data_IF_669440422739
#
_entry.id   IF_669440422739
#
_cell.length_a   1.000
_cell.length_b   1.000
_cell.length_c   1.000
_cell.angle_alpha   90.00
_cell.angle_beta   90.00
_cell.angle_gamma   90.00
#
_symmetry.space_group_name_H-M   'P 1'
#
loop_
_entity.id
_entity.type
_entity.pdbx_description
1 polymer ?
#
# COMPACT_ATOMS: atom_id res chain seq x y z
N UNK A 1 -28.12 7.41 -2.98
CA UNK A 1 -27.73 6.22 -3.82
C UNK A 1 -28.74 5.46 -4.66
N UNK A 2 -29.65 5.37 -5.39
CA UNK A 2 -30.66 4.57 -5.91
C UNK A 2 -29.76 3.43 -6.57
N UNK A 3 -30.22 2.30 -6.38
CA UNK A 3 -30.04 1.09 -7.47
C UNK A 3 -30.91 0.18 -8.19
N UNK A 4 -31.18 -0.20 -9.55
CA UNK A 4 -32.37 -0.48 -10.13
C UNK A 4 -31.74 -2.27 -10.12
N UNK A 5 -32.77 -3.02 -9.43
CA UNK A 5 -32.39 -4.72 -9.93
C UNK A 5 -33.81 -5.13 -10.42
N UNK A 6 -33.08 -6.48 -11.15
CA UNK A 6 -33.88 -6.91 -12.01
C UNK A 6 -35.29 -7.72 -11.32
N UNK A 7 -36.41 -7.48 -11.85
CA UNK A 7 -37.28 -8.29 -11.20
C UNK A 7 -38.41 -8.96 -11.97
N UNK A 8 -37.55 -9.80 -12.71
CA UNK A 8 -38.38 -10.55 -13.65
C UNK A 8 -39.59 -10.28 -14.55
N UNK A 9 -40.46 -10.76 -14.52
CA UNK A 9 -41.63 -10.62 -15.25
C UNK A 9 -42.15 -9.24 -15.29
N UNK A 10 -41.55 -8.78 -13.69
CA UNK A 10 -42.18 -6.91 -13.84
C UNK A 10 -41.30 -6.19 -14.45
N UNK A 11 -40.16 -6.88 -14.95
CA UNK A 11 -38.77 -5.68 -15.72
C UNK A 11 -39.19 -5.12 -16.86
N UNK A 12 -39.58 -5.66 -17.66
CA UNK A 12 -40.20 -4.95 -18.92
C UNK A 12 -41.14 -4.14 -18.91
N UNK A 13 -41.93 -3.35 -18.34
CA UNK A 13 -42.94 -1.63 -18.58
C UNK A 13 -41.77 -0.75 -18.03
N UNK A 14 -40.73 -1.12 -16.88
CA UNK A 14 -39.60 -0.53 -16.48
C UNK A 14 -38.45 -0.54 -17.69
N UNK A 15 -38.53 -0.92 -18.39
CA UNK A 15 -37.26 -0.40 -19.41
C UNK A 15 -37.33 0.95 -20.06
N UNK A 16 -36.29 1.44 -19.92
CA UNK A 16 -36.28 2.64 -20.93
C UNK A 16 -36.98 2.95 -22.13
N UNK A 17 -37.15 2.48 -23.03
CA UNK A 17 -37.73 2.01 -23.80
C UNK A 17 -39.00 2.51 -23.68
N UNK A 18 -39.69 1.65 -23.21
CA UNK A 18 -41.41 1.50 -22.67
C UNK A 18 -42.00 3.06 -21.70
N UNK A 19 -40.51 3.67 -20.70
CA UNK A 19 -40.86 4.77 -20.08
C UNK A 19 -40.10 5.64 -21.07
N UNK A 20 -40.41 5.44 -22.64
CA UNK A 20 -40.10 7.16 -23.35
C UNK A 20 -39.23 7.64 -23.30
N UNK A 21 -37.74 7.05 -22.31
CA UNK A 21 -36.46 7.27 -22.30
C UNK A 21 -35.85 7.42 -23.39
N UNK A 22 -35.64 8.61 -24.31
CA UNK A 22 -34.98 9.05 -25.41
C UNK A 22 -33.20 9.55 -25.43
N UNK A 23 -32.95 9.39 -24.03
CA UNK A 23 -31.67 9.45 -23.72
C UNK A 23 -30.59 7.81 -23.34
N UNK A 24 -29.43 8.09 -23.71
CA UNK A 24 -28.89 7.10 -23.14
C UNK A 24 -28.74 6.59 -22.07
N UNK A 25 -29.27 4.96 -21.20
CA UNK A 25 -30.01 4.77 -19.71
C UNK A 25 -28.95 4.62 -19.42
N UNK A 26 -28.59 4.34 -17.95
CA UNK A 26 -27.76 4.45 -17.37
C UNK A 26 -27.09 2.77 -16.91
N UNK A 27 -26.38 2.32 -17.22
CA UNK A 27 -26.05 1.16 -17.12
C UNK A 27 -26.33 0.79 -15.39
N UNK A 28 -26.84 -0.38 -15.54
CA UNK A 28 -27.40 -1.15 -13.55
C UNK A 28 -26.70 -2.36 -13.31
N UNK A 29 -26.34 -2.90 -12.94
CA UNK A 29 -26.25 -4.18 -12.43
C UNK A 29 -27.14 -5.06 -12.30
N UNK A 30 -27.56 -5.66 -13.44
CA UNK A 30 -29.18 -6.74 -13.34
C UNK A 30 -29.82 -7.36 -12.00
N UNK A 31 -28.53 -7.94 -11.50
CA UNK A 31 -29.03 -8.92 -10.66
C UNK A 31 -27.55 -8.35 -9.21
N UNK A 32 -28.41 -8.57 -7.93
CA UNK A 32 -27.72 -7.90 -7.16
C UNK A 32 -26.50 -9.77 -6.94
N UNK A 33 -25.08 -9.27 -6.90
CA UNK A 33 -24.30 -10.39 -6.05
C UNK A 33 -24.73 -11.03 -5.07
N UNK A 34 -24.91 -12.26 -4.28
CA UNK A 34 -24.87 -12.88 -3.22
C UNK A 34 -23.54 -12.37 -2.71
N UNK A 35 -23.96 -11.94 -1.30
CA UNK A 35 -23.22 -11.38 -0.23
C UNK A 35 -23.34 -12.55 1.06
N UNK A 36 -22.08 -13.00 1.15
CA UNK A 36 -22.29 -13.57 2.88
C UNK A 36 -20.96 -12.81 4.14
N UNK A 37 -22.06 -13.66 4.75
CA UNK A 37 -21.36 -12.41 6.19
C UNK A 37 -22.41 -11.66 6.55
N UNK A 38 -22.05 -10.88 7.38
CA UNK A 38 -23.04 -10.15 8.31
C UNK A 38 -22.49 -8.61 8.08
N UNK A 39 -23.73 -7.54 8.00
CA UNK A 39 -23.68 -6.33 7.90
C UNK A 39 -22.97 -5.46 9.11
N UNK A 40 -21.50 -4.43 9.00
CA UNK A 40 -20.96 -3.90 9.96
C UNK A 40 -21.79 -2.27 9.81
N UNK A 41 -21.75 -1.73 11.07
CA UNK A 41 -21.93 -0.37 10.97
C UNK A 41 -20.91 0.39 10.33
N UNK A 42 -20.86 1.51 9.51
CA UNK A 42 -19.75 2.37 8.79
C UNK A 42 -20.29 3.58 9.26
N UNK A 43 -21.15 3.75 10.19
CA UNK A 43 -21.84 5.25 10.48
C UNK A 43 -22.33 5.73 11.80
N UNK A 44 -21.97 6.65 12.12
CA UNK A 44 -22.76 7.60 13.60
C UNK A 44 -23.86 7.48 13.06
N UNK A 45 -24.34 7.82 14.54
CA UNK A 45 -26.33 8.10 14.69
C UNK A 45 -26.26 9.53 14.02
N UNK A 46 -25.34 10.33 13.85
CA UNK A 46 -25.39 11.91 12.90
C UNK A 46 -25.27 11.52 11.52
N UNK A 47 -24.96 10.47 11.60
CA UNK A 47 -24.91 9.90 9.80
C UNK A 47 -23.37 10.10 8.93
N UNK A 48 -22.30 10.31 10.07
CA UNK A 48 -20.96 10.32 9.77
C UNK A 48 -19.97 9.43 9.56
N UNK A 49 -19.21 9.06 8.26
CA UNK A 49 -18.48 7.93 8.35
C UNK A 49 -17.62 8.12 9.48
N UNK A 50 -17.62 6.49 9.74
CA UNK A 50 -16.31 5.86 10.75
C UNK A 50 -15.32 6.10 10.63
N UNK A 51 -14.25 6.67 11.60
CA UNK A 51 -12.68 7.21 11.09
C UNK A 51 -12.01 5.49 10.67
N UNK A 52 -11.93 5.10 9.47
CA UNK A 52 -11.28 4.15 9.22
C UNK A 52 -12.23 3.10 8.44
N UNK A 53 -13.58 4.06 8.09
CA UNK A 53 -14.53 3.18 6.99
C UNK A 53 -13.65 3.36 5.53
N UNK A 54 -13.37 2.74 4.68
CA UNK A 54 -12.95 3.47 3.83
C UNK A 54 -13.60 3.83 2.63
N UNK A 55 -12.92 4.92 2.08
CA UNK A 55 -13.57 6.61 1.91
C UNK A 55 -13.09 6.24 0.37
N UNK A 56 -14.05 6.38 -0.71
CA UNK A 56 -13.14 6.71 -2.17
C UNK A 56 -12.77 8.28 -2.11
N UNK A 57 -11.35 8.33 -1.91
CA UNK A 57 -10.47 9.83 -1.73
C UNK A 57 -10.62 10.39 -3.48
N UNK A 58 -12.44 10.66 -3.41
CA UNK A 58 -12.21 11.59 -4.35
C UNK A 58 -12.65 12.71 -3.26
N UNK A 59 -11.24 13.56 -3.10
CA UNK A 59 -11.16 14.97 -2.90
C UNK A 59 -12.14 15.87 -3.45
N UNK A 60 -13.34 16.28 -2.40
CA UNK A 60 -14.30 17.08 -3.17
C UNK A 60 -13.43 18.06 -3.88
N UNK A 61 -12.67 19.05 -3.20
CA UNK A 61 -11.56 19.79 -3.85
C UNK A 61 -11.03 19.26 -5.01
N UNK A 62 -10.40 18.02 -5.24
CA UNK A 62 -9.35 17.87 -6.52
C UNK A 62 -11.13 17.94 -7.57
N UNK A 63 -12.51 16.90 -7.54
CA UNK A 63 -13.10 17.18 -8.16
C UNK A 63 -13.98 18.55 -8.65
N UNK A 64 -13.66 19.72 -7.69
CA UNK A 64 -14.06 20.97 -7.67
C UNK A 64 -13.42 21.96 -8.55
N UNK A 65 -11.99 21.23 -8.60
CA UNK A 65 -10.60 21.67 -9.57
C UNK A 65 -11.09 21.12 -10.71
N UNK A 66 -11.64 19.78 -10.97
CA UNK A 66 -11.79 19.29 -12.50
C UNK A 66 -12.60 19.55 -13.10
N UNK A 67 -13.80 19.96 -12.31
CA UNK A 67 -15.30 21.04 -13.28
C UNK A 67 -14.87 21.98 -13.42
N UNK A 68 -14.68 22.32 -14.63
CA UNK A 68 -14.66 23.33 -15.27
C UNK A 68 -13.29 23.92 -15.91
N UNK A 69 -12.26 22.85 -15.87
CA UNK A 69 -10.52 23.04 -16.13
C UNK A 69 -11.04 22.57 -17.69
N UNK A 70 -9.91 23.26 -18.62
CA UNK A 70 -9.82 22.71 -19.61
C UNK A 70 -8.75 21.65 -20.04
N UNK A 71 -7.71 21.87 -18.81
CA UNK A 71 -6.86 20.63 -18.81
C UNK A 71 -7.35 19.73 -18.04
N UNK A 72 -8.15 18.78 -17.81
CA UNK A 72 -8.50 17.22 -17.17
C UNK A 72 -6.95 16.50 -17.45
N UNK A 73 -6.76 16.32 -18.68
CA UNK A 73 -5.62 15.46 -18.72
C UNK A 73 -4.35 15.61 -18.18
N UNK A 74 -4.05 17.26 -18.12
CA UNK A 74 -2.42 17.33 -17.10
C UNK A 74 -2.89 17.05 -15.91
N UNK A 75 -3.69 17.50 -14.86
CA UNK A 75 -3.96 17.66 -14.12
C UNK A 75 -3.83 15.91 -13.40
N UNK A 76 -4.72 14.84 -14.40
CA UNK A 76 -4.36 13.99 -14.04
C UNK A 76 -3.62 12.80 -14.07
N UNK A 77 -2.32 12.91 -15.23
CA UNK A 77 -1.26 13.17 -15.47
C UNK A 77 -0.20 13.65 -13.66
N UNK A 78 -0.17 14.43 -13.69
CA UNK A 78 0.29 15.45 -12.16
C UNK A 78 -0.64 14.25 -10.73
N UNK A 79 -1.17 14.03 -10.83
CA UNK A 79 -1.70 12.89 -9.59
C UNK A 79 -1.19 11.73 -9.79
N UNK A 80 -1.40 11.32 -10.77
CA UNK A 80 -0.66 9.64 -11.06
C UNK A 80 0.96 9.60 -10.79
N UNK A 81 2.09 10.97 -10.57
CA UNK A 81 2.80 11.63 -10.49
C UNK A 81 3.32 11.75 -8.69
N UNK A 82 2.59 12.32 -8.51
CA UNK A 82 2.42 12.32 -7.16
C UNK A 82 1.73 11.04 -6.33
N UNK A 83 0.97 9.95 -6.86
CA UNK A 83 0.77 8.82 -5.96
C UNK A 83 2.19 7.44 -6.31
N UNK A 84 2.51 8.07 -7.32
CA UNK A 84 3.69 6.84 -7.78
C UNK A 84 4.94 7.79 -6.81
N UNK A 85 5.32 9.07 -6.46
CA UNK A 85 6.47 9.53 -5.82
C UNK A 85 6.02 9.15 -3.84
N UNK A 86 4.93 9.14 -3.71
CA UNK A 86 4.19 8.42 -2.37
C UNK A 86 4.57 7.26 -2.10
N UNK A 87 4.33 6.22 -3.22
CA UNK A 87 4.39 4.85 -3.35
C UNK A 87 5.76 4.58 -3.06
N UNK A 88 6.73 5.52 -3.87
CA UNK A 88 8.62 5.35 -3.70
C UNK A 88 9.07 5.56 -2.01
N UNK A 89 8.18 6.57 -1.93
CA UNK A 89 8.88 7.14 -0.38
C UNK A 89 8.63 6.21 0.76
N UNK A 90 7.07 5.38 0.69
CA UNK A 90 7.16 4.06 1.22
C UNK A 90 7.91 3.07 1.36
N UNK A 91 8.42 2.70 0.06
CA UNK A 91 9.22 1.76 -0.18
C UNK A 91 10.50 2.36 0.57
N UNK A 92 11.10 3.30 0.50
CA UNK A 92 12.55 3.98 0.75
C UNK A 92 12.40 3.90 2.09
N UNK A 93 11.30 4.28 2.95
CA UNK A 93 10.96 4.41 4.52
C UNK A 93 11.19 3.21 5.18
N UNK A 94 10.86 2.00 4.26
CA UNK A 94 10.69 0.37 4.75
C UNK A 94 12.58 0.16 4.55
N UNK A 95 12.76 0.24 3.42
CA UNK A 95 13.91 -0.22 3.21
C UNK A 95 14.75 0.38 4.16
N UNK A 96 14.82 1.46 4.56
CA UNK A 96 15.53 2.62 5.50
C UNK A 96 15.26 1.65 7.04
N UNK A 97 14.09 1.64 7.22
CA UNK A 97 14.35 0.63 8.58
C UNK A 97 14.94 -0.68 8.86
N UNK A 98 14.57 -1.60 7.60
CA UNK A 98 14.79 -2.56 7.44
C UNK A 98 16.73 -2.46 7.93
N UNK A 99 17.45 -1.76 6.78
CA UNK A 99 18.67 -1.44 6.93
C UNK A 99 19.39 -1.03 8.72
N UNK A 100 18.40 -0.49 9.11
CA UNK A 100 18.84 0.44 10.80
C UNK A 100 18.62 -1.11 11.47
N UNK A 101 17.59 -1.85 11.44
CA UNK A 101 17.38 -3.36 12.37
C UNK A 101 18.51 -4.34 11.89
N UNK A 102 18.87 -4.20 10.83
CA UNK A 102 20.08 -5.35 10.14
C UNK A 102 21.10 -4.48 10.99
N UNK A 103 21.58 -3.33 10.78
CA UNK A 103 23.16 -2.63 11.85
C UNK A 103 22.44 -2.68 13.10
N UNK A 104 21.78 -2.45 13.87
CA UNK A 104 21.56 -2.72 15.54
C UNK A 104 21.96 -4.11 15.95
N UNK A 105 21.42 -5.37 15.10
CA UNK A 105 21.49 -6.78 15.11
C UNK A 105 23.56 -6.84 14.92
N UNK A 106 24.16 -6.82 14.35
CA UNK A 106 25.29 -6.77 14.33
C UNK A 106 26.44 -5.64 15.28
N UNK A 107 25.76 -5.00 15.73
CA UNK A 107 26.41 -4.23 16.82
C UNK A 107 26.29 -4.99 18.02
N UNK A 108 25.20 -5.68 18.33
CA UNK A 108 24.63 -5.91 19.39
C UNK A 108 25.59 -8.15 18.86
N UNK A 109 25.96 -8.25 17.72
CA UNK A 109 26.76 -9.63 18.14
C UNK A 109 28.26 -8.99 18.30
N UNK A 110 28.59 -7.53 17.87
CA UNK A 110 29.90 -7.45 17.92
C UNK A 110 30.24 -7.52 19.58
N UNK A 111 29.33 -6.65 20.29
CA UNK A 111 29.36 -6.81 21.53
C UNK A 111 29.16 -8.09 22.60
N UNK A 112 29.00 -8.96 21.89
CA UNK A 112 28.69 -10.44 22.48
C UNK A 112 29.87 -11.57 21.98
N UNK A 113 31.13 -10.80 21.78
CA UNK A 113 32.62 -11.22 21.88
C UNK A 113 33.28 -10.92 22.87
N UNK A 114 33.80 -11.84 23.73
CA UNK A 114 34.48 -11.53 24.55
C UNK A 114 35.71 -11.21 23.92
N UNK A 115 36.68 -9.69 24.28
CA UNK A 115 37.80 -9.44 23.94
C UNK A 115 38.90 -9.94 25.12
N UNK A 116 39.37 -11.13 25.08
CA UNK A 116 40.15 -11.19 25.35
C UNK A 116 40.68 -13.23 24.37
N UNK A 117 42.20 -13.12 23.93
CA UNK A 117 42.75 -13.73 23.42
C UNK A 117 44.44 -13.00 22.64
N UNK A 118 43.94 -12.13 21.99
CA UNK A 118 45.00 -11.71 20.98
C UNK A 118 46.01 -11.13 21.42
N UNK A 119 46.85 -11.25 22.62
CA UNK A 119 48.08 -10.28 23.08
C UNK A 119 48.65 -11.47 23.77
N UNK A 120 48.29 -12.49 24.21
CA UNK A 120 48.51 -13.78 25.40
C UNK A 120 49.71 -14.67 24.50
N UNK A 121 49.91 -14.72 23.35
CA UNK A 121 50.52 -15.89 23.11
C UNK A 121 52.20 -15.09 22.16
N UNK A 122 52.91 -14.29 21.99
CA UNK A 122 54.08 -14.08 21.20
C UNK A 122 55.00 -13.66 23.24
N UNK A 123 55.15 -14.55 23.51
CA UNK A 123 56.48 -14.70 24.25
C UNK A 123 57.00 -16.07 24.75
N UNK A 124 57.72 -16.35 24.14
CA UNK A 124 58.74 -18.08 24.04
C UNK A 124 57.76 -18.98 23.01
N UNK A 125 58.60 -18.60 21.94
CA UNK A 125 59.87 -19.77 22.08
C UNK A 125 60.97 -19.05 21.00
N UNK A 126 62.27 -18.49 21.33
CA UNK A 126 63.31 -18.72 20.28
C UNK A 126 64.12 -20.04 20.78
N UNK A 127 64.08 -21.08 19.84
CA UNK A 127 64.66 -22.06 19.81
C UNK A 127 64.84 -22.32 18.37
N UNK A 128 65.91 -21.62 18.03
CA UNK A 128 66.95 -22.33 16.75
C UNK A 128 66.11 -23.69 16.21
N UNK A 129 66.38 -23.44 14.85
CA UNK A 129 66.89 -24.04 13.33
C UNK A 129 67.53 -23.23 12.41
N UNK A 130 68.60 -23.09 12.67
CA UNK A 130 69.37 -22.42 11.31
C UNK A 130 68.96 -23.27 9.64
N UNK A 131 69.10 -22.35 8.55
CA UNK A 131 69.01 -23.16 7.51
C UNK A 131 70.54 -23.65 6.86
N UNK A 132 70.55 -24.54 6.02
CA UNK A 132 71.77 -25.30 5.56
C UNK A 132 72.45 -26.48 7.07
N UNK A 133 72.05 -27.99 6.10
CA UNK A 133 72.32 -29.30 6.61
C UNK A 133 71.60 -30.05 7.46
N UNK A 134 71.34 -31.27 6.92
CA UNK A 134 71.63 -32.19 5.78
C UNK A 134 71.25 -33.35 5.22
N UNK A 135 71.14 -34.16 4.09
CA UNK A 135 70.41 -35.26 3.10
C UNK A 135 69.38 -36.12 4.21
#
# INVERSE_FOLDING_TARGET
MSRHFYAFQFDQPYRPTYLCNWEVPKYYCSRPARKLGCTKIISNDRGQLLPGAPRISFNKEIANKLNGSSDKAAFMLRCKRIAKAAAKKVIKDKLEMEIDETKNEFELQLKKRPLKSYLAGITKDVQNICPIHDF
#
